data_IF_178821534504
#
_entry.id   IF_178821534504
#
_cell.length_a   1.000
_cell.length_b   1.000
_cell.length_c   1.000
_cell.angle_alpha   90.00
_cell.angle_beta   90.00
_cell.angle_gamma   90.00
#
_symmetry.space_group_name_H-M   'P 1'
#
loop_
_entity.id
_entity.type
_entity.pdbx_description
1 polymer ?
#
# COMPACT_ATOMS: atom_id res chain seq x y z
N UNK A 1 4.51 25.10 -4.96
CA UNK A 1 6.21 24.12 -4.68
C UNK A 1 5.15 23.22 -4.05
N UNK A 2 4.82 21.99 -5.15
CA UNK A 2 4.28 20.50 -4.39
C UNK A 2 5.42 19.84 -4.10
N UNK A 3 5.74 19.21 -2.79
CA UNK A 3 6.67 19.15 -2.49
C UNK A 3 6.63 17.36 -2.92
N UNK A 4 7.54 16.91 -3.77
CA UNK A 4 8.17 15.64 -4.48
C UNK A 4 7.75 14.51 -3.23
N UNK A 5 6.80 13.50 -3.38
CA UNK A 5 6.90 12.47 -2.64
C UNK A 5 8.06 11.92 -2.10
N UNK A 6 9.19 12.11 -3.25
CA UNK A 6 10.57 11.10 -3.28
C UNK A 6 11.14 12.15 -2.21
N UNK A 7 11.23 13.44 -2.14
CA UNK A 7 11.83 14.27 -1.25
C UNK A 7 11.96 14.05 0.38
N UNK A 8 10.27 13.39 0.65
CA UNK A 8 9.61 13.21 2.10
C UNK A 8 10.50 11.89 2.65
N UNK A 9 10.52 11.06 1.78
CA UNK A 9 11.10 9.53 1.88
C UNK A 9 12.97 9.36 2.41
N UNK A 10 13.52 10.20 2.02
CA UNK A 10 14.81 10.50 2.01
C UNK A 10 15.59 9.72 3.39
N UNK A 11 15.17 9.44 4.29
CA UNK A 11 16.42 8.95 5.71
C UNK A 11 15.13 8.44 6.81
N UNK A 12 13.71 7.99 6.52
CA UNK A 12 13.28 7.24 7.56
C UNK A 12 12.36 6.34 7.34
N UNK A 13 12.01 5.02 8.24
CA UNK A 13 11.18 4.01 7.93
C UNK A 13 10.31 3.79 6.65
N UNK A 14 10.59 3.50 5.32
CA UNK A 14 9.21 3.69 4.00
C UNK A 14 8.15 3.27 4.52
N UNK A 15 8.09 2.31 5.93
CA UNK A 15 6.86 2.12 5.94
C UNK A 15 5.75 3.40 6.72
N UNK A 16 6.42 4.26 7.45
CA UNK A 16 5.87 5.34 7.89
C UNK A 16 5.43 6.23 6.75
N UNK A 17 6.15 6.77 5.64
CA UNK A 17 6.31 7.42 4.85
C UNK A 17 5.09 7.16 3.82
N UNK A 18 4.68 5.78 3.45
CA UNK A 18 4.12 4.94 2.72
C UNK A 18 2.43 5.20 3.69
N UNK A 19 2.67 5.10 5.21
CA UNK A 19 1.15 5.09 5.58
C UNK A 19 0.79 6.89 5.51
N UNK A 20 1.96 7.42 5.80
CA UNK A 20 1.38 9.26 5.78
C UNK A 20 0.75 9.50 4.31
N UNK A 21 1.46 8.91 3.19
CA UNK A 21 1.24 9.15 1.91
C UNK A 21 -0.12 9.10 1.29
N UNK A 22 -1.13 8.30 2.32
CA UNK A 22 -2.35 7.46 1.85
C UNK A 22 -2.73 8.50 3.25
N UNK A 23 -3.22 9.01 3.87
CA UNK A 23 -3.73 10.25 4.83
C UNK A 23 -4.89 10.85 3.65
N UNK A 24 -4.14 11.14 2.71
CA UNK A 24 -4.98 12.43 2.01
C UNK A 24 -5.91 11.47 0.71
N UNK A 25 -4.74 10.39 0.37
CA UNK A 25 -5.53 9.91 -0.83
C UNK A 25 -5.13 8.24 -0.76
N UNK A 26 -6.31 7.37 -0.25
CA UNK A 26 -6.08 5.86 -0.29
C UNK A 26 -5.64 5.42 -1.63
N UNK A 27 -4.59 5.71 -2.54
CA UNK A 27 -4.42 4.57 -3.56
C UNK A 27 -3.55 3.51 -3.88
N UNK A 28 -4.19 2.94 -4.47
CA UNK A 28 -2.46 1.35 -4.93
C UNK A 28 -1.46 2.11 -5.67
N UNK A 29 -1.65 3.26 -6.36
CA UNK A 29 0.00 4.08 -7.35
C UNK A 29 0.34 4.63 -5.98
N UNK A 30 -0.05 4.82 -4.73
CA UNK A 30 1.37 5.51 -3.74
C UNK A 30 1.56 4.22 -2.98
N UNK A 31 1.03 3.13 -2.35
CA UNK A 31 1.21 1.88 -2.02
C UNK A 31 2.12 1.20 -2.31
N UNK A 32 1.85 0.84 -4.05
CA UNK A 32 2.56 -0.29 -4.18
C UNK A 32 2.97 0.25 -6.24
N UNK A 33 4.19 0.15 -5.99
CA UNK A 33 4.85 0.44 -7.18
C UNK A 33 5.53 -1.21 -7.65
N UNK A 34 5.37 -1.15 -9.14
CA UNK A 34 6.19 -2.71 -9.50
C UNK A 34 5.29 -4.21 -9.64
N UNK A 35 6.28 -4.97 -10.14
CA UNK A 35 5.73 -6.16 -9.80
C UNK A 35 5.09 -6.94 -9.13
N UNK A 36 5.39 -6.54 -7.46
CA UNK A 36 5.41 -7.01 -6.22
C UNK A 36 3.63 -6.83 -6.50
N UNK A 37 3.08 -8.11 -5.40
CA UNK A 37 1.91 -7.88 -5.27
C UNK A 37 1.35 -7.10 -4.29
N UNK A 38 0.27 -6.02 -4.61
CA UNK A 38 -0.46 -5.10 -3.48
C UNK A 38 -1.55 -5.30 -2.72
N UNK A 39 -1.35 -5.17 -1.24
CA UNK A 39 -2.45 -5.22 -0.50
C UNK A 39 -3.06 -4.26 0.52
N UNK A 40 -4.27 -4.15 0.16
CA UNK A 40 -4.89 -3.41 1.64
C UNK A 40 -5.61 -3.90 2.96
N UNK A 41 -5.59 -3.24 3.55
CA UNK A 41 -5.88 -2.89 5.21
C UNK A 41 -7.39 -3.11 5.17
N UNK A 42 -8.24 -3.65 5.87
CA UNK A 42 -9.71 -4.04 5.79
C UNK A 42 -9.92 -3.12 7.00
N UNK A 43 -9.10 -2.67 8.03
CA UNK A 43 -9.38 -1.18 8.86
C UNK A 43 -9.15 -0.01 8.42
N UNK A 44 -8.07 0.03 7.72
CA UNK A 44 -7.36 1.55 7.36
C UNK A 44 -7.89 2.15 6.01
N UNK A 45 -7.88 0.78 5.43
CA UNK A 45 -7.71 1.13 3.89
C UNK A 45 -6.37 1.59 2.97
N UNK A 46 -4.93 1.08 3.86
CA UNK A 46 -3.97 1.73 3.09
C UNK A 46 -3.71 0.67 2.74
N UNK A 47 -2.94 0.73 1.55
CA UNK A 47 -2.35 0.35 0.15
C UNK A 47 -0.67 -0.10 0.79
N UNK A 48 -0.31 -0.95 0.53
CA UNK A 48 0.99 -1.56 1.47
C UNK A 48 1.91 -2.93 -0.05
N UNK A 49 3.31 -3.17 -0.28
CA UNK A 49 3.60 -4.21 -1.15
C UNK A 49 3.57 -5.33 -0.43
N UNK A 50 4.14 -6.48 -0.50
CA UNK A 50 3.73 -7.50 -0.13
C UNK A 50 5.34 -7.44 1.18
N UNK A 51 6.50 -7.14 0.35
CA UNK A 51 7.59 -6.79 1.52
C UNK A 51 7.71 -5.82 2.66
N UNK A 52 6.60 -5.20 2.75
CA UNK A 52 6.35 -3.94 3.91
C UNK A 52 5.57 -4.99 5.03
N UNK A 53 5.11 -6.23 4.82
CA UNK A 53 3.94 -7.37 5.71
C UNK A 53 4.99 -7.46 6.50
N UNK A 54 4.77 -7.22 8.14
CA UNK A 54 5.85 -8.07 9.19
C UNK A 54 5.95 -9.90 9.14
N UNK A 55 6.09 -10.04 8.00
CA UNK A 55 5.96 -11.50 8.40
C UNK A 55 6.80 -12.49 8.96
N UNK A 56 7.75 -11.80 9.86
CA UNK A 56 8.13 -12.80 11.06
C UNK A 56 7.60 -13.15 11.83
N UNK A 57 5.94 -13.29 12.32
CA UNK A 57 5.10 -14.51 12.75
C UNK A 57 3.42 -13.87 12.73
N UNK A 58 3.16 -12.54 12.39
CA UNK A 58 1.79 -12.32 12.29
C UNK A 58 1.33 -11.31 11.05
N UNK A 59 0.93 -11.67 10.39
CA UNK A 59 -0.12 -10.92 8.98
C UNK A 59 -0.26 -9.69 9.63
N UNK A 60 0.41 -8.20 9.87
CA UNK A 60 -0.14 -7.28 10.70
C UNK A 60 -0.45 -6.40 9.38
N UNK A 61 -0.95 -5.30 9.04
CA UNK A 61 -1.08 -3.90 8.47
C UNK A 61 0.19 -3.13 9.00
N UNK A 62 1.29 -2.34 8.49
CA UNK A 62 2.10 -1.99 8.85
C UNK A 62 2.04 -0.61 9.68
N UNK A 63 0.86 0.30 9.36
CA UNK A 63 0.34 1.30 9.56
C UNK A 63 -0.55 1.27 11.09
N UNK A 64 -1.65 0.38 10.85
CA UNK A 64 -2.18 0.64 12.48
C UNK A 64 -2.32 -1.04 12.88
N UNK A 65 -1.57 -1.95 12.53
CA UNK A 65 -1.37 -3.01 13.40
C UNK A 65 -2.02 -3.99 13.39
N UNK A 66 -3.69 -3.81 12.07
CA UNK A 66 -4.71 -4.66 12.19
C UNK A 66 -3.93 -6.21 11.14
N UNK A 67 -4.97 -7.14 11.83
CA UNK A 67 -4.30 -8.45 11.23
C UNK A 67 -5.23 -8.65 9.67
N UNK A 68 -6.39 -8.07 9.30
CA UNK A 68 -7.03 -8.53 8.07
C UNK A 68 -6.65 -7.68 7.30
N UNK A 69 -5.69 -8.35 6.04
CA UNK A 69 -5.98 -7.83 4.70
C UNK A 69 -5.50 -8.27 3.63
N UNK A 70 -6.22 -7.59 2.58
CA UNK A 70 -6.75 -8.33 1.31
C UNK A 70 -5.78 -8.06 0.26
N UNK A 71 -5.40 -9.48 -0.57
CA UNK A 71 -5.08 -8.37 -2.09
C UNK A 71 -5.62 -7.43 -2.73
N UNK A 72 -4.92 -6.34 -3.10
CA UNK A 72 -5.39 -5.59 -3.79
C UNK A 72 -6.03 -5.80 -5.42
N UNK A 73 -6.79 -5.20 -6.55
CA UNK A 73 -7.23 -5.52 -7.91
C UNK A 73 -5.61 -4.79 -8.12
N UNK A 74 -4.96 -5.47 -9.09
CA UNK A 74 -3.95 -5.28 -10.31
C UNK A 74 -4.69 -4.04 -11.17
N UNK A 75 -3.79 -2.41 -11.28
CA UNK A 75 -4.80 -1.48 -11.77
C UNK A 75 -4.90 -1.92 -13.53
N UNK A 76 -4.04 -2.80 -14.13
CA UNK A 76 -4.08 -3.43 -15.20
C UNK A 76 -5.83 -3.65 -15.62
N UNK A 77 -6.23 -2.84 -16.70
CA UNK A 77 -7.73 -3.23 -16.85
C UNK A 77 -8.24 -4.52 -17.76
N UNK A 78 -8.77 -5.55 -17.56
CA UNK A 78 -9.08 -6.36 -17.52
C UNK A 78 -10.37 -6.67 -18.48
N UNK A 79 -10.23 -6.84 -19.78
CA UNK A 79 -11.28 -6.85 -20.67
C UNK A 79 -12.42 -7.90 -19.96
N UNK A 80 -13.57 -7.82 -19.66
CA UNK A 80 -14.42 -8.99 -19.53
C UNK A 80 -15.38 -8.66 -20.65
N UNK A 81 -16.02 -9.98 -20.98
CA UNK A 81 -16.70 -9.79 -22.23
C UNK A 81 -18.31 -10.04 -21.48
N UNK A 82 -18.53 -9.02 -21.79
CA UNK A 82 -20.65 -8.85 -21.76
C UNK A 82 -20.91 -10.64 -22.49
N UNK A 83 -22.20 -10.90 -21.23
CA UNK A 83 -22.92 -11.89 -22.35
C UNK A 83 -24.27 -11.37 -22.61
#
# INVERSE_FOLDING_TARGET
MGISIEDACRDKDLTFCICRAQDEKKSPEIGCKGDEACYVCWRCGRYFPYSRITIVETLRCPCCGYRIIAKARLPTGRAIKAI
#
